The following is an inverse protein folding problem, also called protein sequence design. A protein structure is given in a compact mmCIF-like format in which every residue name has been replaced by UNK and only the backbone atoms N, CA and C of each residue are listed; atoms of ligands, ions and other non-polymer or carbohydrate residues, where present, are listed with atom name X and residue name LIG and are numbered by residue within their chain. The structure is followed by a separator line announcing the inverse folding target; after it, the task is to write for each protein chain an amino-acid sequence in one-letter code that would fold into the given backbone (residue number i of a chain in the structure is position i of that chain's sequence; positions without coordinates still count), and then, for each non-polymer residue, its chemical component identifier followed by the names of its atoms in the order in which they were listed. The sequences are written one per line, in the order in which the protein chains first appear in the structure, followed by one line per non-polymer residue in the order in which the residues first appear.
data_IF_433937595000
#
_entry.id   IF_433937595000
#
_cell.length_a   1.000
_cell.length_b   1.000
_cell.length_c   1.000
_cell.angle_alpha   90.00
_cell.angle_beta   90.00
_cell.angle_gamma   90.00
#
_symmetry.space_group_name_H-M   'P 1'
#
loop_
_entity.id
_entity.type
_entity.pdbx_description
1 polymer ?
#
# COMPACT_ATOMS: atom_id res chain seq x y z
N UNK A 1 -41.52 -13.17 4.47
CA UNK A 1 -41.01 -12.55 5.63
C UNK A 1 -40.43 -14.09 6.08
N UNK A 2 -38.85 -14.11 6.11
CA UNK A 2 -38.02 -13.24 6.27
C UNK A 2 -37.26 -14.03 5.53
N UNK A 3 -36.16 -13.68 4.79
CA UNK A 3 -34.98 -14.79 4.87
C UNK A 3 -33.59 -13.78 5.47
N UNK A 4 -33.56 -14.07 6.49
CA UNK A 4 -32.42 -13.37 7.46
C UNK A 4 -30.94 -14.15 6.97
N UNK A 5 -30.69 -13.11 5.76
CA UNK A 5 -29.05 -13.33 5.17
C UNK A 5 -28.14 -13.12 6.77
N UNK A 6 -27.91 -13.99 7.34
CA UNK A 6 -27.13 -14.64 8.14
C UNK A 6 -25.69 -14.31 7.48
N UNK A 7 -25.13 -12.94 6.93
CA UNK A 7 -24.05 -12.64 6.42
C UNK A 7 -22.94 -12.72 7.63
N UNK A 8 -22.47 -13.41 8.15
CA UNK A 8 -21.63 -14.27 9.26
C UNK A 8 -20.22 -13.03 9.09
N UNK A 9 -19.93 -12.24 10.29
CA UNK A 9 -19.26 -10.95 9.92
C UNK A 9 -17.69 -11.88 10.32
N UNK A 10 -17.01 -12.46 8.73
CA UNK A 10 -15.89 -13.50 9.50
C UNK A 10 -14.40 -12.78 8.78
N UNK A 11 -14.51 -11.02 8.27
CA UNK A 11 -13.72 -10.33 7.84
C UNK A 11 -12.75 -9.85 8.93
N UNK A 12 -12.85 -9.34 10.10
CA UNK A 12 -12.03 -8.86 11.13
C UNK A 12 -11.43 -10.04 11.67
N UNK A 13 -11.58 -11.06 12.24
CA UNK A 13 -10.87 -12.01 12.49
C UNK A 13 -9.59 -12.89 11.88
N UNK A 14 -10.26 -12.90 10.36
CA UNK A 14 -9.37 -13.15 9.40
C UNK A 14 -7.69 -12.27 9.47
N UNK A 15 -8.55 -11.08 9.10
CA UNK A 15 -7.18 -10.01 8.79
C UNK A 15 -6.37 -10.07 10.08
N UNK A 16 -6.82 -9.73 11.17
CA UNK A 16 -6.44 -10.11 12.51
C UNK A 16 -5.14 -11.19 12.58
N UNK A 17 -5.64 -12.28 11.98
CA UNK A 17 -4.85 -13.56 11.96
C UNK A 17 -3.71 -13.71 11.13
N UNK A 18 -3.42 -12.83 9.96
CA UNK A 18 -2.92 -12.96 8.78
C UNK A 18 -1.52 -11.46 8.91
N UNK A 19 -2.17 -10.62 9.59
CA UNK A 19 -1.28 -9.45 10.13
C UNK A 19 -0.61 -10.34 11.35
N UNK A 20 -0.81 -10.71 11.99
CA UNK A 20 -0.28 -11.59 13.48
C UNK A 20 0.64 -12.52 12.45
N UNK A 21 0.49 -13.50 11.95
CA UNK A 21 0.83 -14.56 10.87
C UNK A 21 2.30 -14.13 9.88
N UNK A 22 2.22 -12.85 9.20
CA UNK A 22 3.78 -11.68 8.35
C UNK A 22 4.01 -11.25 9.34
N UNK A 23 3.75 -11.15 10.29
CA UNK A 23 4.89 -10.06 11.58
C UNK A 23 5.90 -11.57 12.38
N UNK A 24 4.99 -12.19 12.80
CA UNK A 24 5.60 -13.15 13.25
C UNK A 24 6.68 -14.16 12.67
N UNK A 25 6.48 -14.05 11.32
CA UNK A 25 7.42 -15.11 10.13
C UNK A 25 8.40 -14.37 9.74
N UNK A 26 8.12 -12.95 9.72
CA UNK A 26 9.09 -11.77 9.34
C UNK A 26 10.40 -11.96 10.50
N UNK A 27 9.71 -11.63 11.71
CA UNK A 27 10.35 -11.29 13.22
C UNK A 27 10.97 -12.39 13.90
N UNK A 28 10.76 -13.96 13.72
CA UNK A 28 11.67 -14.79 13.79
C UNK A 28 12.65 -15.68 13.47
N UNK A 29 11.95 -15.33 12.04
CA UNK A 29 12.58 -16.19 10.84
C UNK A 29 14.02 -15.87 10.42
N UNK A 30 14.63 -15.57 11.15
CA UNK A 30 16.24 -14.78 11.00
C UNK A 30 16.34 -14.34 9.78
N UNK A 31 17.99 -13.97 9.61
CA UNK A 31 18.46 -12.74 8.43
C UNK A 31 17.24 -13.04 7.25
N UNK A 32 17.82 -14.37 6.90
CA UNK A 32 17.46 -14.84 5.23
C UNK A 32 16.52 -15.07 5.24
N UNK A 33 15.49 -14.34 5.66
CA UNK A 33 13.81 -14.21 6.22
C UNK A 33 13.25 -12.91 5.84
N UNK A 34 13.94 -12.28 6.55
CA UNK A 34 13.93 -10.52 6.53
C UNK A 34 13.90 -9.79 5.37
N UNK A 35 12.84 -9.29 5.40
CA UNK A 35 12.20 -8.15 4.12
C UNK A 35 12.97 -6.85 4.66
N UNK A 36 14.38 -6.61 3.03
CA UNK A 36 15.32 -6.32 3.16
C UNK A 36 14.86 -4.52 3.08
N UNK A 37 13.99 -4.76 1.43
CA UNK A 37 13.04 -3.52 1.20
C UNK A 37 11.72 -3.20 2.11
N UNK A 38 11.03 -4.47 1.78
CA UNK A 38 9.80 -4.21 2.59
C UNK A 38 9.65 -3.70 4.37
N UNK A 39 8.74 -3.09 4.93
CA UNK A 39 8.67 -3.16 6.37
C UNK A 39 7.70 -4.00 6.43
N UNK A 40 8.33 -5.01 7.82
CA UNK A 40 6.80 -5.76 7.95
C UNK A 40 5.58 -5.31 8.42
N UNK A 41 6.07 -4.03 9.03
CA UNK A 41 4.43 -3.54 9.44
C UNK A 41 3.51 -3.27 8.43
N UNK A 42 4.27 -2.71 7.75
CA UNK A 42 3.62 -1.98 5.92
C UNK A 42 2.89 -3.58 5.21
N UNK A 43 3.49 -3.77 5.46
CA UNK A 43 3.00 -5.24 4.64
C UNK A 43 1.82 -5.86 5.38
N UNK A 44 2.14 -6.02 6.71
CA UNK A 44 0.83 -6.68 7.79
C UNK A 44 -0.44 -5.89 7.65
N UNK A 45 -0.06 -4.64 7.60
CA UNK A 45 -1.35 -3.43 7.35
C UNK A 45 -1.78 -3.50 5.85
N UNK A 46 -1.19 -3.85 4.65
CA UNK A 46 -1.25 -4.16 3.48
C UNK A 46 -2.34 -5.37 3.38
N UNK A 47 -2.17 -6.60 3.99
CA UNK A 47 -2.72 -8.07 4.21
C UNK A 47 -3.85 -8.11 5.09
N UNK A 48 -3.76 -7.62 5.72
CA UNK A 48 -5.03 -6.55 6.69
C UNK A 48 -6.32 -6.05 5.93
N UNK A 49 -5.77 -4.89 5.09
CA UNK A 49 -6.35 -4.72 4.16
C UNK A 49 -7.28 -4.83 2.97
N UNK A 50 -6.21 -6.08 2.44
CA UNK A 50 -6.22 -6.96 1.29
C UNK A 50 -7.51 -8.08 1.87
N UNK A 51 -7.71 -8.95 2.87
CA UNK A 51 -8.65 -9.24 3.86
C UNK A 51 -9.84 -8.66 3.91
N UNK A 52 -9.55 -7.73 4.91
CA UNK A 52 -10.55 -6.96 5.66
C UNK A 52 -11.70 -5.95 4.90
N UNK A 53 -11.24 -5.77 3.80
CA UNK A 53 -11.57 -4.32 3.17
C UNK A 53 -11.54 -5.12 1.59
N UNK A 54 -11.45 -6.14 1.26
CA UNK A 54 -11.11 -6.92 -0.52
C UNK A 54 -10.31 -5.78 -1.30
N UNK A 55 -9.59 -5.26 -0.53
CA UNK A 55 -8.40 -4.44 -1.32
C UNK A 55 -7.63 -4.94 -2.36
N UNK A 56 -7.49 -5.62 -3.03
CA UNK A 56 -6.81 -6.58 -4.28
C UNK A 56 -5.43 -6.09 -4.33
N UNK A 57 -5.65 -4.22 -4.30
CA UNK A 57 -4.26 -3.48 -5.11
C UNK A 57 -3.63 -3.49 -3.61
N UNK A 58 -3.89 -3.14 -2.26
CA UNK A 58 -3.57 -2.87 -0.96
C UNK A 58 -1.88 -2.96 -0.92
N UNK A 59 -1.14 -4.62 -1.25
CA UNK A 59 0.16 -5.22 -1.20
C UNK A 59 1.20 -4.47 -2.24
N UNK A 60 0.05 -4.38 -3.35
CA UNK A 60 0.65 -3.58 -4.59
C UNK A 60 1.35 -1.89 -4.49
N UNK A 61 0.02 -1.41 -3.58
CA UNK A 61 0.63 -0.17 -3.07
C UNK A 61 1.80 0.23 -2.42
N UNK A 62 1.49 -0.44 -0.99
CA UNK A 62 2.27 -1.07 -0.33
C UNK A 62 3.60 -1.15 -0.33
N UNK A 63 3.62 -1.73 -1.39
CA UNK A 63 5.44 -2.35 -1.90
C UNK A 63 6.03 -1.99 -2.79
N UNK A 64 5.18 -0.81 -3.73
CA UNK A 64 5.51 0.26 -4.84
C UNK A 64 5.94 1.39 -3.63
N UNK A 65 5.13 2.10 -2.81
CA UNK A 65 5.43 3.29 -1.25
C UNK A 65 7.02 2.66 -1.22
N UNK A 66 7.12 1.39 -0.28
CA UNK A 66 8.28 1.19 0.48
C UNK A 66 9.33 0.92 -0.66
N UNK A 67 9.35 0.41 -1.74
CA UNK A 67 10.30 0.76 -2.86
C UNK A 67 10.30 2.40 -2.89
N UNK A 68 9.90 2.82 -3.63
CA UNK A 68 10.07 4.54 -3.61
C UNK A 68 10.76 4.71 -2.60
N UNK A 69 10.31 5.10 -1.19
CA UNK A 69 10.40 5.38 0.42
C UNK A 69 12.22 4.36 0.50
N UNK A 70 12.65 3.73 0.06
CA UNK A 70 14.49 3.13 0.06
C UNK A 70 14.55 3.67 -0.89
N UNK A 71 14.23 4.08 -1.87
CA UNK A 71 15.20 4.66 -3.52
C UNK A 71 15.25 6.01 -2.60
N UNK A 72 14.71 6.56 -2.57
CA UNK A 72 14.59 8.11 -1.76
C UNK A 72 15.66 7.94 -0.38
N UNK A 73 15.09 7.78 0.13
CA UNK A 73 16.53 7.57 1.00
C UNK A 73 18.00 7.56 0.61
N UNK A 74 17.97 6.69 -0.11
CA UNK A 74 19.62 6.21 -0.79
C UNK A 74 20.19 7.18 -1.79
N UNK A 75 18.96 7.74 -2.50
CA UNK A 75 19.35 9.23 -3.32
C UNK A 75 19.73 10.57 -2.64
N UNK A 76 18.66 10.97 -1.11
CA UNK A 76 19.47 11.66 -0.25
C UNK A 76 20.20 11.25 0.61
N UNK A 77 21.34 9.99 0.54
CA UNK A 77 22.53 9.91 1.38
C UNK A 77 23.70 10.73 0.23
N UNK A 78 23.30 10.77 -1.04
CA UNK A 78 24.23 10.98 -2.17
C UNK A 78 25.59 10.16 -1.71
N UNK A 79 25.50 8.55 -1.97
CA UNK A 79 26.40 7.89 -2.07
C UNK A 79 26.82 7.11 -3.07
N UNK A 80 28.13 6.85 -3.13
CA UNK A 80 28.10 6.29 -4.77
C UNK A 80 27.55 4.96 -4.84
N UNK A 81 27.23 4.78 -6.37
CA UNK A 81 26.06 3.91 -6.38
C UNK A 81 26.45 2.78 -7.02
N UNK A 82 27.66 1.84 -6.32
CA UNK A 82 28.16 0.56 -6.22
C UNK A 82 27.26 -0.56 -5.44
N UNK A 83 27.56 -1.45 -6.01
CA UNK A 83 26.90 -2.52 -5.54
C UNK A 83 26.54 -3.03 -3.87
N UNK A 84 28.11 -2.97 -3.40
CA UNK A 84 28.17 -2.93 -1.90
C UNK A 84 27.72 -1.78 -1.01
N UNK A 85 28.00 -0.90 -1.69
CA UNK A 85 27.63 0.57 -0.61
C UNK A 85 25.95 0.52 -0.69
N UNK A 86 25.44 0.23 -2.08
CA UNK A 86 23.59 0.26 -1.95
C UNK A 86 23.30 -0.54 -1.14
N UNK A 87 23.73 -1.89 -1.29
CA UNK A 87 23.29 -3.11 -0.34
C UNK A 87 23.39 -2.73 1.20
N UNK A 88 24.81 -2.01 1.43
CA UNK A 88 25.04 -1.87 3.22
C UNK A 88 23.65 -0.59 3.49
N UNK A 89 23.52 0.61 2.67
CA UNK A 89 22.54 1.30 2.73
C UNK A 89 21.37 0.51 2.55
N UNK A 90 20.65 -0.13 2.06
CA UNK A 90 19.15 -0.99 2.58
C UNK A 90 18.92 -1.43 3.60
N UNK A 91 20.18 -1.83 3.59
CA UNK A 91 20.21 -2.76 5.64
C UNK A 91 20.44 -1.91 6.51
N UNK A 92 21.22 -0.75 6.58
CA UNK A 92 21.13 0.81 7.23
C UNK A 92 19.70 1.26 7.26
N UNK A 93 19.13 1.34 6.31
CA UNK A 93 17.60 1.55 5.89
C UNK A 93 16.52 1.09 6.37
N UNK A 94 16.99 -0.59 6.78
CA UNK A 94 16.23 -1.89 7.16
C UNK A 94 15.97 -1.73 8.80
N UNK A 95 17.20 -1.43 9.10
CA UNK A 95 17.37 -1.29 10.55
C UNK A 95 16.75 0.09 11.47
N UNK A 96 16.83 1.17 10.43
CA UNK A 96 16.48 2.37 10.74
C UNK A 96 14.99 2.79 10.93
N UNK A 97 14.60 1.47 10.11
CA UNK A 97 13.13 1.95 10.39
C UNK A 97 12.52 0.78 10.80
N UNK A 98 13.39 -0.38 11.72
CA UNK A 98 12.91 -1.52 12.31
C UNK A 98 12.32 -0.53 14.01
N UNK A 99 13.80 -0.06 13.94
CA UNK A 99 13.05 1.39 15.34
C UNK A 99 11.97 2.23 15.31
N UNK A 100 11.38 2.18 14.17
CA UNK A 100 9.98 3.06 13.87
C UNK A 100 8.90 2.26 13.37
N UNK A 101 8.69 1.39 14.17
CA UNK A 101 7.66 0.57 13.71
C UNK A 101 6.11 1.27 13.29
N UNK A 102 6.38 2.63 14.41
CA UNK A 102 4.76 3.21 14.68
C UNK A 102 4.70 4.09 12.99
N UNK A 103 6.10 4.94 12.78
CA UNK A 103 5.88 5.48 11.66
C UNK A 103 5.59 4.32 10.36
N UNK A 104 6.48 3.63 10.28
CA UNK A 104 6.09 2.66 9.32
C UNK A 104 4.43 2.19 9.31
N UNK A 105 3.85 1.43 10.04
CA UNK A 105 2.29 1.79 10.50
C UNK A 105 1.81 2.91 10.09
N UNK A 106 1.87 4.20 10.28
CA UNK A 106 1.24 5.41 10.20
C UNK A 106 1.33 5.57 8.46
N UNK A 107 2.63 5.56 8.39
CA UNK A 107 2.61 5.48 6.47
C UNK A 107 2.08 4.89 5.82
N UNK A 108 1.70 3.39 6.13
CA UNK A 108 1.01 2.36 5.14
C UNK A 108 -0.31 2.48 5.69
N UNK A 109 -1.13 2.68 6.72
CA UNK A 109 -2.06 3.53 6.66
C UNK A 109 -2.53 4.73 5.96
N UNK A 110 -1.58 5.94 5.64
CA UNK A 110 -1.60 7.12 5.04
C UNK A 110 -1.57 6.29 3.83
N UNK A 111 -1.16 6.03 2.96
CA UNK A 111 -0.83 5.47 1.57
C UNK A 111 -2.23 4.58 1.04
N UNK A 112 -2.68 3.43 2.24
CA UNK A 112 -3.81 2.80 1.85
C UNK A 112 -5.04 3.73 2.02
N UNK A 113 -5.15 4.89 2.93
CA UNK A 113 -6.31 5.03 2.82
C UNK A 113 -6.53 6.59 1.62
N UNK A 114 -4.96 6.65 1.11
CA UNK A 114 -5.39 8.02 0.43
C UNK A 114 -5.50 7.31 -0.85
N UNK A 115 -5.80 6.06 -1.17
CA UNK A 115 -6.17 5.70 -2.34
C UNK A 115 -7.65 5.33 -2.33
N UNK A 116 -8.67 5.76 -1.33
CA UNK A 116 -9.95 5.46 -1.30
C UNK A 116 -10.56 6.88 -1.93
N UNK A 117 -9.35 8.28 -2.18
CA UNK A 117 -9.70 9.29 -2.73
C UNK A 117 -9.75 8.97 -4.23
N UNK A 118 -9.16 8.47 -4.95
CA UNK A 118 -8.74 7.90 -6.15
C UNK A 118 -9.69 7.14 -6.63
N UNK A 119 -10.62 6.16 -6.12
CA UNK A 119 -11.47 5.44 -6.43
C UNK A 119 -12.63 5.85 -6.80
N UNK A 120 -13.06 7.08 -5.95
CA UNK A 120 -14.22 7.66 -6.17
C UNK A 120 -14.77 8.66 -7.57
N UNK A 121 -13.08 8.47 -8.49
CA UNK A 121 -13.46 9.19 -9.62
C UNK A 121 -13.97 7.85 -11.11
N UNK A 122 -14.87 6.84 -10.58
CA UNK A 122 -15.40 6.29 -11.25
C UNK A 122 -16.77 6.26 -11.63
N UNK A 123 -17.26 6.98 -11.56
CA UNK A 123 -18.71 7.65 -11.91
C UNK A 123 -18.79 8.72 -13.33
N UNK A 124 -18.55 7.95 -14.47
CA UNK A 124 -18.69 9.27 -15.67
C UNK A 124 -20.24 9.63 -15.98
N UNK A 125 -20.87 10.44 -14.69
CA UNK A 125 -22.22 10.86 -15.10
C UNK A 125 -21.72 12.48 -14.90
N UNK A 126 -21.23 12.88 -15.63
CA UNK A 126 -21.02 14.53 -16.10
C UNK A 126 -20.70 14.34 -17.33
N UNK A 127 -20.97 15.26 -18.27
CA UNK A 127 -20.69 15.79 -19.30
C UNK A 127 -21.00 15.32 -20.67
N UNK A 128 -22.28 15.03 -21.06
CA UNK A 128 -23.21 15.96 -22.25
C UNK A 128 -23.27 16.94 -22.31
N UNK A 129 -22.68 17.98 -22.67
CA UNK A 129 -22.71 19.28 -22.71
C UNK A 129 -23.15 19.40 -24.35
N UNK A 130 -24.48 18.76 -24.46
CA UNK A 130 -25.20 19.47 -26.09
C UNK A 130 -24.80 20.82 -26.36
N UNK A 131 -23.53 21.30 -26.85
CA UNK A 131 -23.53 22.71 -27.46
C UNK A 131 -24.17 22.68 -28.54
N UNK A 132 -24.70 23.43 -29.07
CA UNK A 132 -25.76 23.51 -29.82
C UNK A 132 -24.69 23.81 -31.32
N UNK A 133 -24.81 23.53 -32.26
CA UNK A 133 -24.77 23.43 -33.55
C UNK A 133 -25.82 24.41 -34.35
N UNK A 134 -24.83 25.99 -34.04
CA UNK A 134 -25.69 27.32 -35.17
C UNK A 134 -25.73 27.11 -36.47
N UNK A 135 -26.40 27.32 -37.51
CA UNK A 135 -26.94 27.39 -38.55
C UNK A 135 -26.50 27.99 -39.26
N UNK A 136 -25.33 27.86 -40.61
CA UNK A 136 -25.13 28.40 -41.71
C UNK A 136 -24.42 29.78 -41.99
N UNK A 137 -24.61 30.34 -43.10
CA UNK A 137 -24.91 30.24 -44.36
C UNK A 137 -24.29 29.80 -45.05
N UNK A 138 -24.26 28.75 -46.49
CA UNK A 138 -23.35 28.59 -47.94
C UNK A 138 -24.73 29.71 -48.48
N UNK A 139 -23.31 30.61 -49.27
CA UNK A 139 -23.72 30.90 -50.91
C UNK A 139 -22.46 31.79 -51.11
#
# INVERSE_FOLDING_TARGET
NAIDNDEEVVGDEWGSRAETVVERYFSEGGDAKQLRVLSVRGLAEAVKRFIDKSDNDAIADITGYQIKKTIKYIQDKKIVADEDTVTEEIENFRLYRLNRSEEETRDAETVLDNRKRNTTNGNPEATIVSDSDSDGPGT
#
